data_IF_800892877516
#
_entry.id   IF_800892877516
#
_cell.length_a   1.000
_cell.length_b   1.000
_cell.length_c   1.000
_cell.angle_alpha   90.00
_cell.angle_beta   90.00
_cell.angle_gamma   90.00
#
_symmetry.space_group_name_H-M   'P 1'
#
loop_
_entity.id
_entity.type
_entity.pdbx_description
1 polymer ?
#
# COMPACT_ATOMS: atom_id res chain seq x y z
N UNK A 1 12.20 27.69 -5.22
CA UNK A 1 11.83 26.78 -4.10
C UNK A 1 12.98 25.81 -3.51
N UNK A 2 12.98 25.85 -2.60
CA UNK A 2 13.28 25.35 -1.51
C UNK A 2 13.10 24.21 -1.22
N UNK A 3 13.50 23.04 -1.24
CA UNK A 3 13.02 21.59 -0.89
C UNK A 3 12.56 21.40 0.65
N UNK A 4 13.68 22.17 1.73
CA UNK A 4 13.11 21.93 3.06
C UNK A 4 11.92 22.75 3.41
N UNK A 5 11.17 23.79 2.21
CA UNK A 5 10.08 24.04 2.86
C UNK A 5 8.61 23.18 2.50
N UNK A 6 8.55 22.41 1.96
CA UNK A 6 7.79 21.65 1.69
C UNK A 6 7.24 20.65 2.86
N UNK A 7 7.17 21.61 4.20
CA UNK A 7 6.53 21.30 5.03
C UNK A 7 4.74 20.96 4.89
N UNK A 8 4.88 19.76 4.78
CA UNK A 8 3.21 19.56 4.21
C UNK A 8 2.21 19.52 5.61
N UNK A 9 1.32 21.02 6.02
CA UNK A 9 0.22 21.01 6.95
C UNK A 9 -0.89 19.84 6.25
N UNK A 10 -0.66 18.95 7.52
CA UNK A 10 -1.93 17.94 7.72
C UNK A 10 -1.58 17.01 7.43
N UNK A 11 -0.71 16.18 8.62
CA UNK A 11 -0.11 14.86 8.80
C UNK A 11 -1.12 14.30 9.33
N UNK A 12 -2.69 14.52 9.61
CA UNK A 12 -3.58 13.38 9.65
C UNK A 12 -4.13 12.55 8.46
N UNK A 13 -4.44 13.29 7.39
CA UNK A 13 -5.02 12.90 6.58
C UNK A 13 -3.68 12.21 6.05
N UNK A 14 -2.74 12.49 5.36
CA UNK A 14 -1.95 11.51 5.12
C UNK A 14 -1.44 10.51 5.94
N UNK A 15 -1.36 10.64 7.15
CA UNK A 15 -1.29 8.75 7.73
C UNK A 15 -2.90 8.24 7.39
N UNK A 16 -3.75 8.43 7.35
CA UNK A 16 -5.01 7.86 6.90
C UNK A 16 -4.92 7.38 5.84
N UNK A 17 -4.80 8.01 4.62
CA UNK A 17 -4.23 7.58 2.68
C UNK A 17 -3.22 6.26 3.41
N UNK A 18 -2.02 6.64 3.90
CA UNK A 18 -1.13 5.91 3.80
C UNK A 18 -1.49 4.12 4.11
N UNK A 19 -2.22 4.41 5.55
CA UNK A 19 -2.56 3.42 6.40
C UNK A 19 -3.53 2.40 5.81
N UNK A 20 -4.69 3.27 4.74
CA UNK A 20 -5.15 2.42 3.96
C UNK A 20 -4.90 1.30 3.04
N UNK A 21 -3.89 2.12 2.56
CA UNK A 21 -3.17 1.53 0.61
C UNK A 21 -1.97 0.30 1.62
N UNK A 22 -1.38 1.05 2.84
CA UNK A 22 -0.65 0.07 3.20
C UNK A 22 -1.08 -1.66 3.60
N UNK A 23 -2.49 -1.15 4.41
CA UNK A 23 -3.55 -2.73 4.23
C UNK A 23 -3.54 -3.20 3.34
N UNK A 24 -4.06 -2.51 1.91
CA UNK A 24 -4.46 -3.49 0.94
C UNK A 24 -3.03 -3.85 0.17
N UNK A 25 -2.03 -3.57 0.83
CA UNK A 25 -0.33 -3.56 -0.32
C UNK A 25 -0.24 -4.96 0.19
N UNK A 26 -0.58 -5.30 1.93
CA UNK A 26 -0.18 -6.39 2.96
C UNK A 26 -1.01 -7.38 2.61
N UNK A 27 -2.25 -7.24 2.38
CA UNK A 27 -3.09 -8.62 2.02
C UNK A 27 -2.72 -8.62 0.43
N UNK A 28 -2.65 -7.93 -0.34
CA UNK A 28 -2.47 -8.62 -1.60
C UNK A 28 -1.27 -9.46 -1.77
N UNK A 29 -0.28 -9.31 -0.58
CA UNK A 29 0.94 -10.21 -0.66
C UNK A 29 0.90 -11.68 -0.16
N UNK A 30 -0.05 -11.74 0.89
CA UNK A 30 -0.53 -12.41 1.89
C UNK A 30 -1.40 -13.73 1.10
N UNK A 31 -1.20 -15.11 0.88
CA UNK A 31 -2.38 -15.62 0.66
C UNK A 31 -3.11 -15.90 2.21
N UNK A 32 -4.00 -14.74 2.06
CA UNK A 32 -5.24 -14.87 3.00
C UNK A 32 -5.71 -15.89 3.78
N UNK A 33 -6.43 -16.48 2.78
CA UNK A 33 -7.68 -18.14 2.60
C UNK A 33 -6.38 -18.98 3.73
N UNK A 34 -4.73 -19.17 2.97
CA UNK A 34 -4.13 -20.21 3.29
C UNK A 34 -3.89 -20.19 4.96
N UNK A 35 -3.40 -18.61 5.33
CA UNK A 35 -3.23 -18.00 6.44
C UNK A 35 -3.82 -18.33 7.51
N UNK A 36 -5.29 -18.11 7.64
CA UNK A 36 -6.39 -18.35 8.16
C UNK A 36 -6.74 -19.86 9.00
N UNK A 37 -7.01 -20.60 7.76
CA UNK A 37 -6.87 -21.75 7.26
C UNK A 37 -5.66 -22.21 8.18
N UNK A 38 -4.80 -21.88 8.44
CA UNK A 38 -3.37 -22.38 9.15
C UNK A 38 -3.68 -22.15 10.88
N UNK A 39 -4.49 -21.66 10.95
CA UNK A 39 -4.72 -21.13 12.67
C UNK A 39 -5.37 -22.26 13.46
N UNK A 40 -6.38 -22.85 12.54
CA UNK A 40 -7.40 -23.83 12.85
C UNK A 40 -7.40 -25.02 12.50
N UNK A 41 -8.56 -25.49 13.13
CA UNK A 41 -9.19 -26.82 12.60
C UNK A 41 -10.12 -26.38 11.53
N UNK A 42 -10.35 -26.03 10.40
CA UNK A 42 -11.53 -25.99 9.35
C UNK A 42 -11.87 -27.02 8.45
N UNK A 43 -13.28 -27.24 7.96
CA UNK A 43 -13.77 -28.25 7.23
C UNK A 43 -14.53 -27.67 6.21
N UNK A 44 -14.48 -27.53 4.88
CA UNK A 44 -15.22 -27.35 3.86
C UNK A 44 -16.48 -27.69 4.09
N UNK A 45 -17.53 -26.63 3.93
CA UNK A 45 -18.73 -26.43 3.89
C UNK A 45 -19.46 -25.91 2.73
N UNK A 46 -19.94 -26.45 1.56
CA UNK A 46 -19.61 -26.12 0.54
C UNK A 46 -18.94 -24.72 -0.10
N UNK A 47 -18.98 -23.62 -0.32
CA UNK A 47 -18.10 -22.77 -0.66
C UNK A 47 -17.41 -21.85 0.25
N UNK A 48 -17.48 -22.45 1.61
CA UNK A 48 -17.00 -21.60 2.61
C UNK A 48 -16.30 -22.84 3.90
N UNK A 49 -15.64 -22.22 4.63
CA UNK A 49 -14.87 -23.08 5.63
C UNK A 49 -15.68 -22.78 7.13
N UNK A 50 -15.68 -24.18 7.85
CA UNK A 50 -16.52 -23.49 9.08
C UNK A 50 -15.20 -24.87 10.07
N UNK A 51 -15.12 -23.90 11.50
CA UNK A 51 -14.24 -24.14 12.13
C UNK A 51 -14.80 -23.79 13.38
N UNK A 52 -14.20 -24.28 14.97
CA UNK A 52 -14.20 -23.56 16.05
C UNK A 52 -13.94 -22.36 16.35
N UNK A 53 -14.21 -21.37 16.71
CA UNK A 53 -13.76 -19.79 16.99
C UNK A 53 -11.39 -20.31 17.94
N UNK A 54 -11.22 -19.30 16.73
CA UNK A 54 -9.80 -19.54 17.44
C UNK A 54 -9.33 -18.23 18.08
N UNK A 55 -10.25 -17.31 18.06
CA UNK A 55 -10.19 -16.12 19.06
C UNK A 55 -10.09 -16.39 20.78
N UNK A 56 -8.49 -15.68 21.22
CA UNK A 56 -8.54 -15.75 22.84
C UNK A 56 -9.86 -15.85 23.74
N UNK A 57 -10.27 -14.85 23.52
CA UNK A 57 -11.77 -14.52 24.39
C UNK A 57 -13.37 -15.31 24.31
N UNK A 58 -12.94 -16.49 23.12
CA UNK A 58 -13.95 -17.11 22.75
C UNK A 58 -13.91 -18.85 22.64
N UNK A 59 -14.07 -19.16 23.75
CA UNK A 59 -14.42 -20.73 23.80
C UNK A 59 -14.99 -21.82 22.89
N UNK A 60 -15.63 -21.95 21.71
CA UNK A 60 -16.57 -22.66 20.72
C UNK A 60 -16.44 -24.22 21.73
N UNK A 61 -17.87 -24.73 22.30
CA UNK A 61 -18.15 -25.85 21.96
C UNK A 61 -18.36 -26.59 20.42
N UNK A 62 -18.99 -26.07 19.52
CA UNK A 62 -19.07 -26.35 18.08
C UNK A 62 -18.86 -25.51 17.34
N UNK A 63 -18.19 -25.53 16.09
CA UNK A 63 -18.09 -25.10 15.23
C UNK A 63 -18.48 -23.09 14.81
N UNK A 64 -18.29 -22.55 15.32
CA UNK A 64 -19.29 -20.94 14.97
C UNK A 64 -18.31 -20.11 14.06
N UNK A 65 -16.89 -20.36 13.71
CA UNK A 65 -16.38 -19.16 12.61
C UNK A 65 -16.29 -19.76 11.51
N UNK A 66 -16.74 -19.25 10.83
CA UNK A 66 -17.42 -19.14 9.05
C UNK A 66 -16.09 -18.17 8.48
N UNK A 67 -15.06 -18.56 7.75
CA UNK A 67 -14.32 -18.64 6.56
C UNK A 67 -14.48 -18.47 4.78
N UNK A 68 -15.03 -17.18 4.18
CA UNK A 68 -15.21 -17.04 3.34
C UNK A 68 -14.08 -17.05 1.96
N UNK A 69 -13.72 -17.59 1.30
CA UNK A 69 -12.90 -17.39 0.58
C UNK A 69 -12.72 -16.20 -0.43
N UNK A 70 -11.79 -16.07 -1.51
CA UNK A 70 -12.22 -14.69 -2.44
C UNK A 70 -13.31 -14.99 -3.50
N UNK A 71 -13.84 -16.04 -3.58
CA UNK A 71 -14.34 -16.17 -4.45
C UNK A 71 -15.95 -16.32 -4.50
N UNK A 72 -16.00 -16.44 -2.70
CA UNK A 72 -17.55 -16.26 -2.49
C UNK A 72 -18.41 -15.24 -2.71
N UNK A 73 -19.54 -15.20 -3.59
CA UNK A 73 -20.50 -14.24 -3.99
C UNK A 73 -20.91 -13.85 -3.19
N UNK A 74 -21.10 -12.21 -2.86
CA UNK A 74 -21.99 -11.20 -1.96
C UNK A 74 -22.65 -10.76 -3.12
N UNK A 75 -24.08 -10.70 -3.47
CA UNK A 75 -24.94 -10.12 -4.60
C UNK A 75 -24.28 -10.05 -5.98
N UNK A 76 -24.12 -11.18 -5.82
CA UNK A 76 -23.47 -12.51 -7.08
C UNK A 76 -22.47 -11.56 -7.61
N UNK A 77 -21.50 -11.13 -6.62
CA UNK A 77 -19.93 -10.21 -6.74
C UNK A 77 -19.05 -11.44 -6.14
N UNK A 78 -17.74 -11.14 -6.33
CA UNK A 78 -16.84 -12.17 -5.57
C UNK A 78 -16.30 -11.10 -4.91
N UNK A 79 -15.85 -11.59 -3.14
CA UNK A 79 -15.78 -10.53 -2.72
C UNK A 79 -14.43 -10.03 -2.80
N UNK A 80 -13.43 -10.86 -3.70
CA UNK A 80 -12.15 -10.90 -3.78
C UNK A 80 -10.64 -10.67 -2.46
N UNK A 81 -11.14 -10.76 -1.73
CA UNK A 81 -10.51 -11.32 -0.36
C UNK A 81 -11.19 -12.25 0.53
N UNK A 82 -10.39 -12.60 1.38
CA UNK A 82 -11.09 -13.65 2.23
C UNK A 82 -11.77 -12.67 3.46
N UNK A 83 -12.96 -13.30 3.89
CA UNK A 83 -13.39 -12.93 4.78
C UNK A 83 -13.69 -13.88 6.16
N UNK A 84 -14.43 -13.66 7.39
CA UNK A 84 -14.46 -14.42 8.37
C UNK A 84 -15.60 -13.57 9.02
N UNK A 85 -16.35 -14.40 9.37
CA UNK A 85 -17.48 -14.13 10.47
C UNK A 85 -17.57 -15.41 11.61
N UNK A 86 -17.36 -15.16 12.89
CA UNK A 86 -18.07 -15.82 14.05
C UNK A 86 -19.09 -15.62 14.45
N UNK A 87 -20.22 -16.90 14.50
CA UNK A 87 -21.89 -17.13 14.91
C UNK A 87 -21.64 -16.30 16.77
N UNK A 88 -20.55 -17.27 17.36
CA UNK A 88 -20.72 -17.58 18.37
C UNK A 88 -20.20 -15.43 19.17
N UNK A 89 -19.04 -15.03 19.11
CA UNK A 89 -18.47 -13.89 19.10
C UNK A 89 -19.07 -12.75 18.57
N UNK A 90 -19.81 -12.77 17.31
CA UNK A 90 -19.92 -11.87 16.25
C UNK A 90 -18.61 -10.92 15.77
N UNK A 91 -17.47 -11.37 15.76
CA UNK A 91 -16.57 -10.55 15.22
C UNK A 91 -16.28 -11.02 13.89
N UNK A 92 -15.98 -10.35 12.99
CA UNK A 92 -15.91 -10.40 11.47
C UNK A 92 -14.92 -9.37 11.23
N UNK A 93 -14.19 -9.98 9.71
CA UNK A 93 -12.73 -8.97 9.47
C UNK A 93 -12.27 -9.76 8.22
N UNK A 94 -11.10 -9.10 7.61
CA UNK A 94 -9.96 -9.68 6.65
C UNK A 94 -8.83 -9.95 7.12
N UNK A 95 -7.96 -10.69 7.12
CA UNK A 95 -6.90 -11.57 7.69
C UNK A 95 -6.05 -10.09 8.71
N UNK A 96 -6.17 -9.50 8.49
CA UNK A 96 -5.19 -8.17 9.11
C UNK A 96 -6.41 -8.09 10.73
N UNK A 97 -7.33 -7.90 10.81
CA UNK A 97 -8.69 -8.03 11.83
C UNK A 97 -8.34 -9.72 12.38
N UNK A 98 -8.43 -10.55 11.65
CA UNK A 98 -8.12 -11.84 11.98
C UNK A 98 -6.91 -11.93 12.96
N UNK A 99 -5.87 -11.17 12.52
CA UNK A 99 -4.34 -11.25 12.84
C UNK A 99 -4.19 -10.59 14.46
N UNK A 100 -5.17 -9.55 13.93
CA UNK A 100 -5.01 -8.65 15.21
C UNK A 100 -6.18 -9.42 17.08
N UNK A 101 -7.08 -9.99 16.07
CA UNK A 101 -7.94 -10.82 17.25
C UNK A 101 -7.24 -11.97 18.08
N UNK A 102 -6.78 -13.06 16.92
CA UNK A 102 -5.92 -13.64 17.26
C UNK A 102 -4.55 -13.79 18.23
N UNK A 103 -3.86 -12.75 17.98
CA UNK A 103 -2.43 -12.62 18.71
C UNK A 103 -3.05 -11.24 19.98
N UNK A 104 -3.95 -10.56 19.91
CA UNK A 104 -4.74 -9.79 21.24
C UNK A 104 -3.90 -8.35 20.64
N UNK A 105 -3.86 -8.19 19.27
CA UNK A 105 -2.88 -6.91 19.24
C UNK A 105 -3.89 -5.65 19.71
N UNK A 106 -3.47 -4.59 19.84
CA UNK A 106 -4.09 -3.33 20.43
C UNK A 106 -4.33 -2.40 18.98
N UNK A 107 -3.73 -2.87 18.08
CA UNK A 107 -4.74 -1.68 16.55
C UNK A 107 -4.25 -2.72 15.44
N UNK A 108 -5.14 -2.17 14.34
CA UNK A 108 -5.19 -2.56 12.94
C UNK A 108 -3.28 -2.68 12.41
N UNK A 109 -2.42 -1.45 12.87
CA UNK A 109 -1.74 -1.23 12.54
C UNK A 109 -0.82 -1.66 13.33
N UNK A 110 -1.05 -2.76 14.36
CA UNK A 110 0.21 -3.25 15.06
C UNK A 110 -0.55 -4.82 14.18
N UNK A 111 -0.96 -5.09 13.93
CA UNK A 111 -1.09 -6.44 13.20
C UNK A 111 -1.01 -6.27 11.84
N UNK A 112 -0.65 -5.08 11.05
CA UNK A 112 -0.39 -4.82 10.07
C UNK A 112 1.05 -5.36 9.74
N UNK A 113 1.53 -4.41 10.91
CA UNK A 113 2.98 -4.46 11.33
C UNK A 113 4.23 -5.95 11.00
N UNK A 114 3.13 -6.17 11.90
CA UNK A 114 3.23 -7.89 12.63
C UNK A 114 3.22 -8.45 11.27
N UNK A 115 2.06 -8.79 10.81
CA UNK A 115 2.19 -9.80 9.17
C UNK A 115 3.28 -9.36 8.09
N UNK A 116 3.27 -8.24 8.24
CA UNK A 116 5.00 -7.87 7.30
C UNK A 116 5.82 -8.23 7.71
N UNK A 117 6.50 -8.06 9.22
CA UNK A 117 7.56 -8.57 9.69
C UNK A 117 7.25 -10.69 9.60
N UNK A 118 6.40 -10.74 9.73
CA UNK A 118 5.98 -12.65 9.26
C UNK A 118 6.22 -12.81 8.29
N UNK A 119 6.06 -12.30 7.21
CA UNK A 119 5.89 -12.36 6.17
C UNK A 119 7.37 -11.85 5.05
N UNK A 120 7.99 -11.39 5.88
CA UNK A 120 9.06 -10.46 5.09
C UNK A 120 9.22 -9.14 4.07
N UNK A 121 7.61 -8.90 4.38
CA UNK A 121 6.95 -7.86 3.49
C UNK A 121 8.15 -6.50 4.03
N UNK A 122 8.80 -6.14 2.90
CA UNK A 122 9.69 -4.45 3.50
C UNK A 122 8.97 -3.51 2.80
N UNK A 123 8.14 -2.62 3.25
CA UNK A 123 7.11 -1.26 2.99
C UNK A 123 8.28 -0.69 2.97
N UNK A 124 9.51 -0.43 3.58
CA UNK A 124 10.23 0.67 3.69
C UNK A 124 10.98 0.62 2.05
N UNK A 125 10.90 -0.59 1.61
CA UNK A 125 11.28 -0.41 -0.07
C UNK A 125 10.66 0.99 -0.48
N UNK A 126 11.42 1.54 -1.59
CA UNK A 126 11.03 2.46 -2.28
C UNK A 126 10.17 2.91 -3.25
N UNK A 127 10.56 1.29 -3.99
CA UNK A 127 9.65 1.19 -5.33
C UNK A 127 8.40 0.48 -4.52
N UNK A 128 8.11 -0.01 -3.18
CA UNK A 128 6.64 -0.24 -2.90
C UNK A 128 6.22 0.78 -2.54
N UNK A 129 6.30 1.59 -2.08
CA UNK A 129 5.72 2.62 -1.55
C UNK A 129 5.36 4.17 -2.92
N UNK A 130 6.11 3.70 -3.68
CA UNK A 130 5.89 4.09 -5.40
C UNK A 130 4.58 3.32 -5.66
N UNK A 131 4.78 2.29 -5.92
CA UNK A 131 3.40 1.24 -6.19
C UNK A 131 2.38 1.49 -5.16
N UNK A 132 2.08 1.89 -4.13
CA UNK A 132 1.40 2.02 -3.28
C UNK A 132 0.65 3.73 -3.81
N UNK A 133 1.44 4.43 -3.55
CA UNK A 133 0.79 5.48 -4.29
C UNK A 133 -0.06 5.20 -5.75
N UNK A 134 0.84 4.82 -6.92
CA UNK A 134 0.09 4.43 -7.89
C UNK A 134 -1.30 3.93 -8.09
N UNK A 135 -1.33 2.87 -6.72
CA UNK A 135 -2.30 2.32 -6.64
C UNK A 135 -3.93 2.94 -6.25
N UNK A 136 -3.79 4.02 -5.17
CA UNK A 136 -4.07 5.05 -4.55
C UNK A 136 -4.71 5.70 -5.82
N UNK A 137 -4.23 6.12 -6.65
CA UNK A 137 -3.90 7.09 -7.86
C UNK A 137 -5.21 6.41 -8.74
N UNK A 138 -5.31 5.15 -9.32
CA UNK A 138 -5.63 4.19 -9.99
C UNK A 138 -7.38 4.46 -9.47
N UNK A 139 -7.50 4.32 -8.28
CA UNK A 139 -8.63 4.36 -7.28
C UNK A 139 -9.36 5.28 -7.37
N UNK A 140 -8.79 6.97 -6.86
CA UNK A 140 -9.61 7.92 -7.39
C UNK A 140 -9.89 8.67 -8.81
N UNK A 141 -8.87 7.76 -9.98
CA UNK A 141 -9.54 7.79 -11.41
C UNK A 141 -10.97 7.29 -11.31
N UNK A 142 -11.01 5.96 -10.69
CA UNK A 142 -12.19 5.16 -10.84
C UNK A 142 -13.33 5.66 -10.11
N UNK A 143 -13.25 6.75 -9.02
CA UNK A 143 -14.20 7.01 -8.17
C UNK A 143 -14.84 8.58 -8.81
N UNK A 144 -15.25 8.87 -10.32
CA UNK A 144 -15.71 10.48 -10.77
C UNK A 144 -14.98 11.08 -10.31
N UNK A 145 -13.53 11.52 -9.90
CA UNK A 145 -13.39 13.14 -9.91
C UNK A 145 -12.66 13.50 -11.03
N UNK A 146 -13.49 14.34 -11.18
CA UNK A 146 -12.48 15.29 -12.28
C UNK A 146 -11.63 16.18 -12.27
N UNK A 147 -10.90 16.29 -11.41
CA UNK A 147 -9.52 16.72 -11.32
C UNK A 147 -9.08 16.53 -9.65
N UNK A 148 -7.90 15.81 -10.60
CA UNK A 148 -6.84 15.45 -9.04
C UNK A 148 -6.40 16.84 -8.56
N UNK A 149 -6.30 16.55 -6.95
CA UNK A 149 -5.81 17.90 -6.53
C UNK A 149 -4.32 18.27 -6.99
N UNK A 150 -3.70 19.36 -7.55
CA UNK A 150 -2.69 19.58 -8.30
C UNK A 150 -1.42 19.30 -6.96
N UNK A 151 -1.84 19.98 -5.99
CA UNK A 151 -0.93 19.87 -4.81
C UNK A 151 -0.47 18.38 -4.68
N UNK A 152 -1.45 17.15 -4.90
CA UNK A 152 -1.22 15.66 -4.40
C UNK A 152 -0.25 14.79 -5.40
N UNK A 153 -0.55 15.47 -6.94
CA UNK A 153 0.56 15.12 -7.84
C UNK A 153 2.19 15.44 -7.75
N UNK A 154 2.38 17.14 -7.41
CA UNK A 154 3.58 17.74 -7.22
C UNK A 154 4.40 17.16 -5.72
N UNK A 155 3.29 16.88 -4.45
CA UNK A 155 3.54 15.73 -3.71
C UNK A 155 4.13 14.47 -3.90
N UNK A 156 3.82 13.40 -4.59
CA UNK A 156 3.91 12.81 -5.48
C UNK A 156 5.69 12.30 -6.23
N UNK A 157 5.31 13.22 -7.59
CA UNK A 157 6.45 13.24 -8.05
C UNK A 157 7.55 14.17 -7.43
N UNK A 158 7.57 14.83 -6.49
CA UNK A 158 8.37 15.50 -5.46
C UNK A 158 8.91 14.20 -4.45
N UNK A 159 8.29 13.57 -3.69
CA UNK A 159 8.99 12.25 -3.17
C UNK A 159 9.64 11.07 -3.68
N UNK A 160 8.74 11.17 -5.20
CA UNK A 160 10.40 10.02 -6.01
C UNK A 160 11.26 10.45 -6.47
N UNK A 161 11.34 11.80 -6.59
CA UNK A 161 12.22 12.34 -6.64
C UNK A 161 13.53 12.79 -5.43
N UNK A 162 12.80 13.01 -3.69
CA UNK A 162 13.78 12.59 -2.74
C UNK A 162 14.15 11.39 -2.58
N UNK A 163 13.12 10.29 -2.56
CA UNK A 163 13.67 8.82 -2.28
C UNK A 163 14.58 8.91 -3.57
N UNK A 164 14.98 9.44 -4.84
CA UNK A 164 15.88 9.01 -5.77
C UNK A 164 17.38 9.42 -5.12
N UNK A 165 17.41 10.79 -4.87
CA UNK A 165 18.56 11.68 -4.04
C UNK A 165 19.06 11.14 -2.94
N UNK A 166 18.05 10.50 -1.99
CA UNK A 166 18.43 9.87 -0.77
C UNK A 166 19.25 8.58 -1.41
N UNK A 167 18.68 7.86 -1.90
CA UNK A 167 19.63 6.42 -2.41
C UNK A 167 20.99 6.91 -3.26
N UNK A 168 21.08 7.87 -3.81
CA UNK A 168 21.99 8.29 -4.63
C UNK A 168 23.37 8.99 -3.71
N UNK A 169 22.59 9.91 -2.26
CA UNK A 169 23.22 10.01 -0.88
C UNK A 169 23.67 9.01 -0.43
N UNK A 170 23.04 7.80 -0.32
CA UNK A 170 23.72 6.53 0.34
C UNK A 170 24.95 5.62 -0.44
N UNK A 171 24.60 5.53 -1.71
CA UNK A 171 25.11 4.76 -2.79
C UNK A 171 26.52 5.14 -3.02
N UNK A 172 25.91 6.58 -3.54
CA UNK A 172 26.44 7.44 -4.91
C UNK A 172 27.12 9.10 -4.37
N UNK A 173 27.40 8.98 -3.49
CA UNK A 173 27.52 10.36 -2.39
C UNK A 173 28.28 11.39 -3.42
N UNK A 174 29.38 10.74 -4.39
CA UNK A 174 30.30 11.40 -5.41
C UNK A 174 29.34 12.43 -6.32
N UNK A 175 28.06 11.63 -6.93
CA UNK A 175 27.05 12.11 -7.75
C UNK A 175 25.91 12.96 -7.51
N UNK A 176 25.99 13.24 -6.13
CA UNK A 176 24.89 13.84 -5.31
C UNK A 176 23.97 15.23 -6.07
N UNK A 177 25.60 16.29 -6.26
CA UNK A 177 25.62 17.56 -6.28
C UNK A 177 25.04 17.19 -8.25
N UNK A 178 25.35 16.60 -8.57
CA UNK A 178 25.10 16.46 -10.24
C UNK A 178 23.82 15.79 -10.54
N UNK A 179 23.26 14.44 -9.89
CA UNK A 179 21.98 14.70 -10.10
C UNK A 179 20.74 15.22 -9.03
N UNK A 180 21.50 16.29 -8.32
CA UNK A 180 20.47 17.24 -7.68
C UNK A 180 19.95 18.13 -8.68
N UNK A 181 21.02 18.69 -9.73
CA UNK A 181 20.90 19.25 -10.49
C UNK A 181 19.83 18.88 -11.55
N UNK A 182 20.48 17.50 -12.57
CA UNK A 182 19.38 17.08 -13.26
C UNK A 182 18.09 16.69 -13.01
N UNK A 183 17.90 16.22 -11.62
CA UNK A 183 16.84 16.13 -10.89
C UNK A 183 15.61 17.67 -10.92
N UNK A 184 16.09 18.80 -10.76
CA UNK A 184 15.70 20.35 -10.50
C UNK A 184 15.35 20.55 -11.54
N UNK A 185 16.27 20.44 -13.37
CA UNK A 185 15.92 20.95 -14.14
C UNK A 185 14.89 19.93 -14.85
N UNK A 186 14.77 18.71 -14.74
CA UNK A 186 13.76 17.54 -14.55
C UNK A 186 12.33 18.51 -14.35
N UNK A 187 12.29 18.49 -13.21
CA UNK A 187 11.27 19.54 -12.76
C UNK A 187 10.70 20.58 -12.65
N UNK A 188 11.73 21.45 -13.15
CA UNK A 188 11.18 22.72 -13.57
C UNK A 188 11.02 22.62 -14.96
N UNK A 189 10.45 21.81 -15.96
CA UNK A 189 9.79 21.56 -17.23
C UNK A 189 8.69 21.33 -16.83
N UNK A 190 8.49 20.61 -16.26
CA UNK A 190 6.58 20.89 -15.54
C UNK A 190 6.06 21.73 -15.00
N UNK A 191 7.33 23.05 -14.26
CA UNK A 191 5.90 23.91 -13.37
C UNK A 191 5.24 24.69 -14.09
N UNK A 192 5.37 24.41 -15.40
CA UNK A 192 4.53 25.22 -16.75
C UNK A 192 3.32 24.45 -16.91
N UNK A 193 3.51 23.40 -16.80
CA UNK A 193 2.27 22.42 -17.53
C UNK A 193 1.38 21.49 -16.25
N UNK A 194 1.57 22.19 -14.99
CA UNK A 194 0.94 21.39 -14.24
C UNK A 194 0.03 22.20 -14.23
N UNK A 195 -0.75 23.45 -14.50
CA UNK A 195 -1.48 24.27 -13.69
C UNK A 195 -3.19 24.03 -14.28
N UNK A 196 -3.15 23.02 -15.25
CA UNK A 196 -4.45 22.17 -16.34
C UNK A 196 -4.72 20.98 -16.20
N UNK A 197 -4.03 20.05 -15.58
CA UNK A 197 -3.85 18.86 -15.80
C UNK A 197 -4.76 17.74 -15.51
N UNK A 198 -5.35 16.98 -16.80
CA UNK A 198 -6.42 16.43 -16.23
C UNK A 198 -6.15 14.77 -15.05
N UNK A 199 -6.92 14.01 -14.58
CA UNK A 199 -6.71 12.86 -13.80
C UNK A 199 -5.60 11.63 -14.95
N UNK A 200 -5.87 11.71 -16.59
CA UNK A 200 -5.06 10.80 -17.48
C UNK A 200 -3.40 11.42 -17.59
N UNK A 201 -3.17 12.43 -17.51
CA UNK A 201 -2.15 13.72 -17.41
C UNK A 201 -1.37 13.35 -16.40
N UNK A 202 -1.76 13.41 -15.33
CA UNK A 202 -1.43 13.08 -13.84
C UNK A 202 -0.59 11.63 -14.07
N UNK A 203 -1.99 10.88 -14.13
CA UNK A 203 -0.93 9.44 -14.11
C UNK A 203 0.36 9.55 -15.02
N UNK A 204 0.14 10.35 -16.41
CA UNK A 204 1.12 10.03 -17.02
C UNK A 204 2.06 10.28 -16.89
N UNK A 205 2.39 11.79 -16.13
CA UNK A 205 3.43 12.37 -15.69
C UNK A 205 3.58 12.08 -14.56
N UNK A 206 3.47 11.11 -13.53
CA UNK A 206 3.95 10.54 -12.65
C UNK A 206 4.50 9.15 -12.77
N UNK A 207 3.79 8.14 -14.22
CA UNK A 207 4.64 7.46 -14.77
C UNK A 207 5.99 7.68 -15.76
N UNK A 208 5.63 8.90 -16.09
CA UNK A 208 6.47 9.61 -16.95
C UNK A 208 8.21 9.81 -15.95
N UNK A 209 8.01 10.44 -14.45
CA UNK A 209 8.60 10.57 -13.67
C UNK A 209 9.55 9.26 -12.92
N UNK A 210 8.60 7.99 -12.56
CA UNK A 210 9.33 6.86 -12.39
C UNK A 210 10.07 6.21 -13.53
N UNK A 211 9.73 6.51 -14.78
CA UNK A 211 10.60 5.84 -15.73
C UNK A 211 11.87 6.88 -16.16
N UNK A 212 11.80 7.93 -15.60
CA UNK A 212 13.05 8.52 -15.45
C UNK A 212 13.98 8.87 -14.43
N UNK A 213 13.52 8.35 -13.35
CA UNK A 213 14.32 8.26 -12.64
C UNK A 213 14.86 6.60 -12.41
N UNK A 214 13.65 5.57 -13.10
CA UNK A 214 14.44 4.71 -13.45
C UNK A 214 15.84 4.49 -14.13
N UNK A 215 15.71 4.95 -15.56
CA UNK A 215 16.59 5.28 -16.53
C UNK A 215 17.60 6.26 -15.55
N UNK A 216 17.76 7.15 -14.76
CA UNK A 216 18.87 7.55 -14.25
C UNK A 216 19.16 6.63 -13.32
N UNK A 217 18.72 5.96 -12.46
CA UNK A 217 19.17 5.05 -11.71
C UNK A 217 20.16 3.30 -12.12
N UNK A 218 20.12 3.57 -13.18
CA UNK A 218 19.95 2.46 -14.44
C UNK A 218 22.03 3.14 -15.11
N UNK A 219 21.72 4.37 -15.28
CA UNK A 219 22.90 4.94 -16.12
C UNK A 219 24.01 5.03 -14.66
N UNK A 220 23.58 5.52 -13.68
CA UNK A 220 24.56 5.44 -12.12
C UNK A 220 25.06 4.15 -12.31
N UNK A 221 24.28 3.08 -12.04
CA UNK A 221 25.12 1.78 -11.72
C UNK A 221 26.17 1.84 -12.81
N UNK A 222 25.43 2.06 -14.05
CA UNK A 222 26.60 1.37 -14.93
C UNK A 222 27.95 2.43 -14.99
N UNK A 223 27.58 3.51 -14.56
CA UNK A 223 28.65 4.26 -14.78
C UNK A 223 29.39 4.11 -13.63
N UNK A 224 29.50 3.54 -12.71
CA UNK A 224 30.22 3.51 -11.62
C UNK A 224 30.36 1.99 -11.24
N UNK A 225 30.47 0.65 -12.22
CA UNK A 225 30.79 -0.37 -12.21
C UNK A 225 32.23 -0.21 -12.97
#
# INVERSE_FOLDING_TARGET
>A
MNWEDLDLENENDKSKLNWKNRYKYVISQINDLQYILSKGHFKKVGQIYMGKCVFPNHHDKTASLAIYPPETRVNGKPQGKTTYFCFGCHESGDVIRFHQLYYGLDSKQEACKALEKEFGINIQDEDIQTQILKDSLKEISNENYQTMNLNMINMICSRMCKNYLNWVKKEYKSNLKEEFNVITTYYKQFDEEILEMTVNESIIMINKTSDFINKRRNELIIKNQ
#
